data_IF_487962417796
#
_entry.id   IF_487962417796
#
_cell.length_a   1.000
_cell.length_b   1.000
_cell.length_c   1.000
_cell.angle_alpha   90.00
_cell.angle_beta   90.00
_cell.angle_gamma   90.00
#
_symmetry.space_group_name_H-M   'P 1'
#
loop_
_entity.id
_entity.type
_entity.pdbx_description
1 polymer ?
#
# COMPACT_ATOMS: atom_id res chain seq x y z
N UNK A 1 -56.49 -10.34 -0.12
CA UNK A 1 -55.38 -9.15 0.11
C UNK A 1 -53.93 -9.94 -0.11
N UNK A 2 -53.33 -9.71 -1.48
CA UNK A 2 -52.36 -10.19 -1.93
C UNK A 2 -50.92 -8.87 -2.03
N UNK A 3 -50.23 -9.47 -0.88
CA UNK A 3 -49.15 -8.21 -1.28
C UNK A 3 -47.65 -8.77 -1.95
N UNK A 4 -47.63 -8.37 -3.32
CA UNK A 4 -45.88 -8.55 -3.45
C UNK A 4 -45.35 -7.94 -3.44
N UNK A 5 -44.31 -8.57 -3.07
CA UNK A 5 -42.78 -7.76 -2.25
C UNK A 5 -41.90 -7.53 -3.48
N UNK A 6 -41.94 -6.33 -4.39
CA UNK A 6 -40.97 -6.29 -5.05
C UNK A 6 -39.47 -6.07 -4.52
N UNK A 7 -38.27 -7.00 -4.60
CA UNK A 7 -37.43 -6.59 -4.20
C UNK A 7 -36.17 -5.89 -5.38
N UNK A 8 -36.63 -4.65 -4.81
CA UNK A 8 -35.29 -3.22 -5.57
C UNK A 8 -33.93 -4.15 -5.45
N UNK A 9 -32.96 -4.65 -5.71
CA UNK A 9 -31.54 -4.44 -5.71
C UNK A 9 -31.25 -3.10 -5.67
N UNK A 10 -30.40 -2.68 -5.16
CA UNK A 10 -29.55 -1.30 -5.70
C UNK A 10 -28.83 -1.20 -6.26
N UNK A 11 -28.31 -0.88 -7.45
CA UNK A 11 -27.41 -0.19 -8.63
C UNK A 11 -26.32 -0.35 -8.33
N UNK A 12 -25.87 -0.30 -6.73
CA UNK A 12 -24.39 -0.52 -6.53
C UNK A 12 -23.52 -1.71 -6.94
N UNK A 13 -24.38 -2.54 -7.05
CA UNK A 13 -24.11 -3.98 -6.82
C UNK A 13 -24.14 -4.61 -8.13
N UNK A 14 -24.28 -3.63 -9.10
CA UNK A 14 -24.53 -4.54 -10.15
C UNK A 14 -22.98 -4.14 -10.98
N UNK A 15 -22.23 -3.46 -10.59
CA UNK A 15 -20.74 -3.56 -11.35
C UNK A 15 -19.90 -4.53 -11.07
N UNK A 16 -20.27 -4.55 -9.07
CA UNK A 16 -19.09 -5.68 -8.96
C UNK A 16 -19.55 -7.39 -8.87
N UNK A 17 -20.98 -7.52 -9.19
CA UNK A 17 -21.31 -8.51 -9.33
C UNK A 17 -20.74 -9.37 -11.05
N UNK A 18 -20.25 -8.31 -11.71
CA UNK A 18 -20.15 -8.55 -13.72
C UNK A 18 -18.76 -8.64 -13.19
N UNK A 19 -17.80 -8.80 -12.11
CA UNK A 19 -16.82 -9.37 -12.36
C UNK A 19 -16.43 -11.02 -12.31
N UNK A 20 -15.57 -11.53 -13.38
CA UNK A 20 -15.65 -12.78 -13.26
C UNK A 20 -15.27 -13.35 -11.93
N UNK A 21 -14.05 -12.71 -11.18
CA UNK A 21 -13.51 -12.80 -9.92
C UNK A 21 -15.10 -13.01 -8.94
N UNK A 22 -15.56 -12.30 -8.81
CA UNK A 22 -16.70 -11.72 -7.90
C UNK A 22 -17.74 -13.40 -8.30
N UNK A 23 -17.70 -13.52 -9.58
CA UNK A 23 -18.48 -14.71 -10.29
C UNK A 23 -17.76 -16.10 -9.33
N UNK A 24 -16.84 -16.23 -9.62
CA UNK A 24 -15.53 -17.37 -9.10
C UNK A 24 -15.71 -17.47 -7.83
N UNK A 25 -15.20 -16.50 -7.06
CA UNK A 25 -15.90 -16.53 -5.43
C UNK A 25 -17.05 -17.04 -5.16
N UNK A 26 -18.47 -16.48 -5.84
CA UNK A 26 -19.68 -16.82 -5.14
C UNK A 26 -19.50 -18.20 -5.73
N UNK A 27 -19.11 -18.63 -6.94
CA UNK A 27 -19.08 -20.19 -7.36
C UNK A 27 -18.42 -20.94 -6.42
N UNK A 28 -17.35 -20.47 -5.77
CA UNK A 28 -16.46 -21.39 -4.47
C UNK A 28 -16.93 -21.51 -3.49
N UNK A 29 -17.89 -20.55 -2.75
CA UNK A 29 -18.66 -20.38 -1.45
C UNK A 29 -20.29 -21.03 -1.79
N UNK A 30 -20.59 -21.07 -3.19
CA UNK A 30 -21.85 -21.92 -3.22
C UNK A 30 -21.89 -22.95 -3.25
N UNK A 31 -20.99 -24.47 -3.76
CA UNK A 31 -20.61 -25.31 -3.82
C UNK A 31 -19.66 -26.16 -2.65
N UNK A 32 -20.66 -26.74 -1.76
CA UNK A 32 -19.68 -27.98 -1.05
C UNK A 32 -19.99 -29.27 -1.80
N UNK A 33 -19.39 -29.65 -2.62
CA UNK A 33 -18.45 -31.34 -2.30
C UNK A 33 -19.86 -32.27 -2.39
N UNK A 34 -20.76 -32.14 -3.24
CA UNK A 34 -21.64 -33.11 -3.56
C UNK A 34 -21.77 -33.67 -4.89
N UNK A 35 -20.80 -33.30 -6.33
CA UNK A 35 -20.52 -33.73 -7.38
C UNK A 35 -19.32 -34.06 -7.63
N UNK A 36 -18.82 -35.24 -8.64
CA UNK A 36 -17.78 -35.41 -8.73
C UNK A 36 -17.35 -34.29 -10.45
N UNK A 37 -16.64 -33.58 -10.59
CA UNK A 37 -16.51 -32.91 -11.59
C UNK A 37 -16.42 -33.92 -12.79
N UNK A 38 -16.73 -33.43 -14.05
CA UNK A 38 -16.37 -33.88 -14.84
C UNK A 38 -15.10 -34.51 -15.88
N UNK A 39 -14.72 -35.26 -16.53
CA UNK A 39 -12.98 -35.03 -16.99
C UNK A 39 -12.33 -33.84 -17.25
N UNK A 40 -11.17 -33.37 -16.68
CA UNK A 40 -10.39 -32.11 -16.64
C UNK A 40 -10.47 -31.70 -18.46
N UNK A 41 -10.12 -30.61 -18.77
CA UNK A 41 -10.36 -29.98 -19.79
C UNK A 41 -8.97 -30.60 -20.41
N UNK A 42 -8.89 -30.36 -21.83
CA UNK A 42 -7.19 -30.04 -21.83
C UNK A 42 -6.73 -29.28 -22.03
N UNK A 43 -5.54 -28.81 -22.39
CA UNK A 43 -4.79 -27.65 -22.24
C UNK A 43 -4.29 -26.63 -23.41
N UNK A 44 -5.70 -27.44 -23.80
CA UNK A 44 -5.50 -26.25 -25.37
C UNK A 44 -6.96 -25.47 -25.19
N UNK A 45 -8.13 -26.42 -24.51
CA UNK A 45 -9.31 -25.83 -23.91
C UNK A 45 -8.78 -24.93 -22.83
N UNK A 46 -8.29 -25.12 -21.95
CA UNK A 46 -7.68 -23.67 -20.78
C UNK A 46 -6.93 -22.78 -21.32
N UNK A 47 -6.27 -23.14 -22.34
CA UNK A 47 -5.50 -21.71 -23.07
C UNK A 47 -5.96 -20.93 -23.96
N UNK A 48 -7.69 -21.63 -24.82
CA UNK A 48 -8.51 -21.29 -25.25
C UNK A 48 -9.20 -19.95 -23.83
N UNK A 49 -9.25 -20.89 -23.03
CA UNK A 49 -10.37 -20.08 -21.88
C UNK A 49 -9.48 -19.00 -21.32
N UNK A 50 -8.64 -19.27 -21.36
CA UNK A 50 -7.37 -17.55 -20.38
C UNK A 50 -7.11 -16.81 -21.39
N UNK A 51 -7.04 -17.00 -22.80
CA UNK A 51 -6.88 -16.43 -23.50
C UNK A 51 -8.20 -15.38 -24.28
N UNK A 52 -9.41 -15.39 -23.69
CA UNK A 52 -10.47 -15.01 -24.06
C UNK A 52 -11.33 -15.67 -25.13
N UNK A 53 -10.90 -16.74 -26.13
CA UNK A 53 -11.29 -17.24 -27.35
C UNK A 53 -12.30 -17.78 -26.72
N UNK A 54 -12.77 -18.72 -25.26
CA UNK A 54 -14.17 -19.35 -25.31
C UNK A 54 -15.29 -18.42 -25.30
N UNK A 55 -16.38 -18.00 -25.46
CA UNK A 55 -17.82 -17.71 -25.34
C UNK A 55 -18.79 -18.38 -24.98
N UNK A 56 -19.84 -17.50 -24.64
CA UNK A 56 -20.87 -18.34 -24.40
C UNK A 56 -20.85 -19.43 -23.23
N UNK A 57 -21.58 -20.49 -24.21
CA UNK A 57 -22.26 -21.92 -23.24
C UNK A 57 -20.60 -22.26 -22.66
N UNK A 58 -19.72 -22.50 -23.13
CA UNK A 58 -18.55 -23.20 -23.50
C UNK A 58 -17.80 -22.28 -22.28
N UNK A 59 -17.45 -21.25 -22.26
CA UNK A 59 -17.05 -20.29 -21.03
C UNK A 59 -17.69 -20.80 -20.11
N UNK A 60 -19.00 -20.63 -19.74
CA UNK A 60 -19.71 -21.07 -18.55
C UNK A 60 -19.57 -22.29 -18.30
N UNK A 61 -19.04 -22.87 -18.83
CA UNK A 61 -19.00 -24.59 -18.71
C UNK A 61 -17.68 -24.95 -18.12
N UNK A 62 -16.58 -24.28 -18.42
CA UNK A 62 -15.66 -24.14 -18.14
C UNK A 62 -15.47 -23.07 -16.74
N UNK A 63 -16.17 -22.19 -16.39
CA UNK A 63 -16.24 -21.53 -15.03
C UNK A 63 -16.89 -22.63 -14.19
N UNK A 64 -18.04 -23.34 -14.38
CA UNK A 64 -18.54 -24.22 -14.06
C UNK A 64 -17.77 -25.57 -13.43
N UNK A 65 -16.65 -26.05 -14.30
CA UNK A 65 -15.83 -26.65 -13.51
C UNK A 65 -14.69 -26.73 -13.28
N UNK A 66 -13.83 -25.08 -13.48
CA UNK A 66 -13.26 -24.49 -12.61
C UNK A 66 -13.29 -24.79 -11.17
N UNK A 67 -14.72 -23.78 -10.50
CA UNK A 67 -15.37 -23.98 -9.04
C UNK A 67 -15.39 -25.55 -8.93
N UNK A 68 -15.42 -26.93 -9.28
CA UNK A 68 -15.67 -28.05 -8.68
C UNK A 68 -14.12 -28.63 -8.77
N UNK A 69 -13.15 -28.39 -9.49
CA UNK A 69 -12.03 -29.21 -10.04
C UNK A 69 -10.79 -28.18 -9.63
N UNK A 70 -10.17 -28.51 -8.12
CA UNK A 70 -9.33 -27.94 -7.59
C UNK A 70 -8.19 -27.66 -8.53
N UNK A 71 -7.75 -29.40 -8.87
CA UNK A 71 -6.48 -29.05 -9.91
C UNK A 71 -7.16 -28.18 -10.85
N UNK A 72 -7.46 -27.80 -11.56
CA UNK A 72 -8.09 -27.11 -12.89
C UNK A 72 -7.65 -25.67 -12.71
N UNK A 73 -8.28 -25.44 -11.17
CA UNK A 73 -8.61 -23.89 -10.72
C UNK A 73 -6.75 -23.87 -10.46
N UNK A 74 -6.17 -24.34 -9.80
CA UNK A 74 -4.72 -23.92 -9.33
C UNK A 74 -3.95 -23.89 -10.63
N UNK A 75 -4.06 -24.72 -11.90
CA UNK A 75 -3.45 -24.69 -13.06
C UNK A 75 -4.06 -23.48 -13.32
N UNK A 76 -5.08 -22.97 -13.88
CA UNK A 76 -5.42 -21.78 -14.09
C UNK A 76 -4.95 -20.44 -13.66
N UNK A 77 -4.65 -20.54 -11.92
CA UNK A 77 -4.35 -19.37 -11.11
C UNK A 77 -2.72 -19.47 -11.59
N UNK A 78 -1.91 -20.53 -11.76
CA UNK A 78 -0.26 -20.19 -11.84
C UNK A 78 -0.15 -19.62 -13.25
N UNK A 79 -1.28 -20.30 -14.67
CA UNK A 79 -0.84 -19.57 -15.79
C UNK A 79 -1.31 -18.00 -16.05
N UNK A 80 -2.38 -18.12 -15.10
CA UNK A 80 -2.78 -16.46 -15.17
C UNK A 80 -1.59 -15.53 -14.03
N UNK A 81 -1.06 -15.99 -13.65
CA UNK A 81 0.67 -15.71 -12.90
C UNK A 81 1.12 -15.29 -13.55
N UNK A 82 1.75 -16.14 -14.31
CA UNK A 82 2.76 -16.37 -15.23
C UNK A 82 2.48 -15.28 -16.68
N UNK A 83 1.43 -15.21 -16.70
CA UNK A 83 0.63 -13.76 -18.07
C UNK A 83 0.61 -12.31 -17.64
N UNK A 84 0.71 -12.50 -16.01
CA UNK A 84 0.68 -11.26 -15.62
C UNK A 84 2.15 -10.86 -15.37
N UNK A 85 3.23 -11.79 -14.98
CA UNK A 85 4.52 -11.19 -15.47
C UNK A 85 4.82 -10.64 -16.91
N UNK A 86 4.51 -11.46 -17.55
CA UNK A 86 5.18 -11.32 -19.30
C UNK A 86 4.42 -9.52 -19.35
N UNK A 87 3.64 -9.35 -18.73
CA UNK A 87 3.11 -7.90 -19.52
C UNK A 87 4.22 -6.85 -20.17
N UNK A 88 3.69 -6.63 -21.42
CA UNK A 88 4.88 -5.75 -22.19
C UNK A 88 4.55 -4.11 -21.61
N UNK A 89 5.58 -3.28 -21.65
CA UNK A 89 5.86 -1.70 -21.80
C UNK A 89 4.78 -1.17 -22.65
N UNK A 90 3.52 -1.56 -22.32
CA UNK A 90 2.89 -0.46 -23.65
C UNK A 90 3.00 1.09 -22.50
N UNK A 91 3.44 1.93 -23.22
CA UNK A 91 3.56 2.93 -22.98
C UNK A 91 2.22 3.61 -23.57
N UNK A 92 1.18 3.74 -22.34
CA UNK A 92 -0.11 4.47 -22.67
C UNK A 92 0.51 5.99 -22.03
N UNK A 93 0.37 6.81 -22.94
CA UNK A 93 0.77 7.88 -22.70
C UNK A 93 1.04 9.27 -23.42
N UNK A 94 0.38 9.41 -24.74
CA UNK A 94 1.04 9.88 -25.57
C UNK A 94 0.19 11.33 -25.81
N UNK A 95 -0.59 11.82 -25.10
CA UNK A 95 -1.92 12.79 -25.63
C UNK A 95 -1.09 13.89 -24.61
N UNK A 96 -0.59 13.74 -23.22
CA UNK A 96 0.02 14.75 -21.97
C UNK A 96 1.10 15.15 -22.54
N UNK A 97 2.56 14.34 -22.85
CA UNK A 97 3.77 15.02 -23.43
C UNK A 97 3.83 16.04 -24.50
N UNK A 98 2.78 15.71 -25.52
CA UNK A 98 2.98 16.38 -26.92
C UNK A 98 2.36 18.13 -26.37
N UNK A 99 1.92 18.15 -25.34
CA UNK A 99 1.62 19.74 -25.01
C UNK A 99 2.31 20.31 -24.00
N UNK A 100 2.57 19.22 -23.34
CA UNK A 100 4.09 20.17 -22.09
C UNK A 100 5.37 20.36 -22.97
N UNK A 101 5.77 19.19 -24.81
CA UNK A 101 6.79 19.32 -24.98
C UNK A 101 6.82 20.92 -25.75
N UNK A 102 5.37 21.12 -26.45
CA UNK A 102 4.98 22.12 -27.17
C UNK A 102 5.51 23.80 -26.69
N UNK A 103 5.47 23.56 -25.21
CA UNK A 103 5.59 24.80 -23.96
C UNK A 103 7.10 24.48 -24.04
N UNK A 104 7.71 23.88 -23.80
CA UNK A 104 9.18 23.92 -23.43
C UNK A 104 9.81 24.30 -24.48
N UNK A 105 9.45 23.88 -25.64
CA UNK A 105 10.43 24.53 -26.99
C UNK A 105 10.06 25.77 -27.25
N UNK A 106 9.14 26.87 -27.13
CA UNK A 106 8.87 27.62 -26.83
C UNK A 106 9.12 28.41 -25.88
N UNK A 107 9.78 28.62 -24.94
CA UNK A 107 10.44 28.96 -23.93
C UNK A 107 11.80 28.80 -23.94
N UNK A 108 12.20 27.68 -24.52
CA UNK A 108 13.66 28.12 -24.60
C UNK A 108 14.17 28.65 -26.06
N UNK A 109 13.64 28.67 -27.01
CA UNK A 109 13.31 30.05 -28.36
C UNK A 109 13.99 30.93 -27.94
N UNK A 110 12.96 31.46 -26.75
CA UNK A 110 13.21 32.95 -26.20
C UNK A 110 14.83 33.19 -25.75
N UNK A 111 14.73 31.83 -24.90
CA UNK A 111 16.28 32.18 -23.92
C UNK A 111 17.50 31.60 -25.12
N UNK A 112 17.72 30.92 -26.26
CA UNK A 112 18.05 31.05 -27.37
C UNK A 112 18.59 31.82 -28.51
N UNK A 113 18.06 33.26 -28.13
CA UNK A 113 18.77 34.46 -29.13
C UNK A 113 19.93 34.68 -28.88
N UNK A 114 20.60 34.70 -29.44
CA UNK A 114 22.65 35.22 -29.07
C UNK A 114 22.60 36.84 -28.38
N UNK A 115 21.92 37.02 -27.30
CA UNK A 115 22.01 38.23 -26.60
C UNK A 115 23.81 38.47 -26.44
N UNK A 116 24.42 39.63 -26.98
CA UNK A 116 25.65 40.24 -26.72
C UNK A 116 25.88 40.86 -25.21
N UNK A 117 25.72 40.07 -25.10
CA UNK A 117 25.59 40.87 -23.39
C UNK A 117 27.11 40.55 -22.18
N UNK A 118 28.20 40.55 -22.75
CA UNK A 118 29.23 39.87 -21.89
C UNK A 118 29.60 40.69 -21.27
N UNK A 119 29.03 41.92 -21.03
CA UNK A 119 29.85 43.08 -19.50
C UNK A 119 28.40 43.08 -17.87
N UNK A 120 27.16 42.74 -18.33
CA UNK A 120 26.14 43.19 -17.39
C UNK A 120 25.20 41.77 -16.75
N UNK A 121 25.18 40.46 -17.34
CA UNK A 121 24.34 39.31 -16.88
C UNK A 121 25.05 38.43 -15.91
N UNK A 122 25.87 38.49 -15.03
CA UNK A 122 26.14 37.72 -13.85
C UNK A 122 24.91 37.41 -12.98
N UNK A 123 24.61 39.10 -12.64
CA UNK A 123 23.29 39.00 -11.48
C UNK A 123 22.06 38.89 -11.90
N UNK A 124 21.69 39.03 -13.25
CA UNK A 124 20.35 38.78 -13.63
C UNK A 124 20.17 36.97 -13.95
N UNK A 125 21.05 36.49 -14.35
CA UNK A 125 20.70 34.49 -14.86
C UNK A 125 20.16 34.47 -13.64
N UNK A 126 21.10 34.21 -12.35
CA UNK A 126 21.07 33.55 -10.97
C UNK A 126 19.51 34.25 -10.74
N UNK A 127 18.72 35.43 -10.00
CA UNK A 127 17.65 35.55 -10.10
C UNK A 127 16.70 35.30 -11.14
N UNK A 128 16.42 35.00 -12.32
CA UNK A 128 15.95 33.95 -12.85
C UNK A 128 15.58 32.48 -12.68
N UNK A 129 16.84 31.83 -12.35
CA UNK A 129 16.86 30.85 -11.90
C UNK A 129 16.31 30.53 -10.69
N UNK A 130 17.03 31.31 -9.47
CA UNK A 130 16.14 31.18 -8.10
C UNK A 130 14.14 31.19 -8.33
N UNK A 131 14.17 32.29 -9.16
CA UNK A 131 12.60 32.70 -9.20
C UNK A 131 11.94 31.50 -9.84
N UNK A 132 12.37 30.71 -11.03
CA UNK A 132 12.23 29.18 -11.25
C UNK A 132 12.08 28.22 -10.29
N UNK A 133 13.09 28.13 -9.55
CA UNK A 133 13.29 26.97 -8.90
C UNK A 133 12.08 27.36 -7.26
N UNK A 134 11.98 28.64 -7.16
CA UNK A 134 10.95 28.81 -5.89
C UNK A 134 9.75 28.50 -7.09
N UNK A 135 9.21 28.98 -8.01
CA UNK A 135 8.11 28.27 -8.60
C UNK A 135 7.77 27.20 -8.63
N UNK A 136 8.70 26.28 -9.02
CA UNK A 136 8.95 24.85 -9.12
C UNK A 136 8.31 24.19 -7.65
N UNK A 137 9.13 24.50 -6.46
CA UNK A 137 9.08 24.37 -5.11
C UNK A 137 7.63 24.48 -4.76
N UNK A 138 7.11 25.93 -5.01
CA UNK A 138 5.74 26.14 -4.38
C UNK A 138 4.41 25.45 -5.58
N UNK A 139 4.95 24.93 -6.49
CA UNK A 139 3.94 24.07 -7.37
C UNK A 139 3.97 22.45 -6.87
N UNK A 140 5.20 21.93 -6.59
CA UNK A 140 4.80 20.99 -5.92
C UNK A 140 4.17 20.76 -4.81
N UNK A 141 2.91 19.16 -4.75
CA UNK A 141 2.09 19.05 -4.12
C UNK A 141 3.35 18.60 -3.01
N UNK A 142 2.57 19.33 -1.50
CA UNK A 142 3.04 19.05 -0.01
C UNK A 142 3.27 17.40 -0.25
N UNK A 143 4.47 16.89 0.68
CA UNK A 143 4.36 15.42 0.39
C UNK A 143 3.50 15.01 1.27
N UNK A 144 3.22 14.14 0.50
CA UNK A 144 1.96 13.37 1.20
C UNK A 144 2.64 12.36 2.89
N UNK A 145 1.29 11.81 3.17
CA UNK A 145 1.75 10.79 4.40
C UNK A 145 2.86 9.79 3.95
N UNK A 146 2.95 8.99 2.68
CA UNK A 146 3.47 8.10 2.67
C UNK A 146 4.68 8.29 2.20
N UNK A 147 4.95 9.86 1.35
CA UNK A 147 6.05 10.40 1.13
C UNK A 147 7.09 10.44 1.98
N UNK A 148 6.58 10.87 3.62
CA UNK A 148 7.27 11.00 4.78
C UNK A 148 7.48 9.74 5.15
N UNK A 149 6.63 8.79 5.08
CA UNK A 149 7.47 6.99 5.70
C UNK A 149 7.95 6.32 4.89
N UNK A 150 7.87 6.88 3.52
CA UNK A 150 9.24 6.14 2.98
C UNK A 150 10.04 6.50 3.11
N UNK A 151 10.29 8.28 3.04
CA UNK A 151 11.84 9.11 3.73
C UNK A 151 12.47 8.05 4.56
N UNK A 152 11.58 7.65 5.47
CA UNK A 152 12.33 7.33 6.86
C UNK A 152 12.72 5.73 6.67
N UNK A 153 11.90 5.18 5.60
CA UNK A 153 12.86 3.59 5.30
C UNK A 153 13.72 3.54 4.51
N UNK A 154 13.92 4.82 3.08
CA UNK A 154 15.05 5.45 2.97
C UNK A 154 16.26 5.66 3.91
N UNK A 155 16.30 6.26 5.13
CA UNK A 155 16.90 5.87 6.25
C UNK A 155 17.48 4.75 7.04
N UNK A 156 16.34 4.07 7.65
CA UNK A 156 16.47 2.67 7.60
C UNK A 156 17.48 1.95 7.20
N UNK A 157 16.81 1.75 5.81
CA UNK A 157 17.55 1.08 4.69
C UNK A 157 19.40 1.24 4.42
N UNK A 158 19.46 2.71 4.79
CA UNK A 158 20.79 3.09 4.65
C UNK A 158 21.68 2.81 5.69
N UNK A 159 21.27 3.08 7.39
CA UNK A 159 22.11 3.03 8.31
C UNK A 159 22.16 1.02 8.61
N UNK A 160 21.05 0.15 8.31
CA UNK A 160 21.50 -1.65 8.88
C UNK A 160 21.51 -2.26 7.57
N UNK A 161 22.84 -3.37 8.45
CA UNK A 161 23.01 -4.06 7.55
C UNK A 161 22.37 -5.36 7.27
N UNK A 162 21.87 -5.91 5.93
CA UNK A 162 20.96 -6.60 5.97
C UNK A 162 20.84 -7.92 6.42
N UNK A 163 21.58 -7.61 7.41
CA UNK A 163 21.83 -9.28 7.97
C UNK A 163 20.92 -9.02 9.32
N UNK A 164 21.73 -8.02 10.08
CA UNK A 164 20.84 -7.68 11.13
C UNK A 164 19.32 -6.86 11.21
N UNK A 165 18.65 -6.51 10.33
CA UNK A 165 17.43 -6.36 9.68
C UNK A 165 16.79 -7.73 9.90
N UNK A 166 17.16 -8.20 9.04
CA UNK A 166 16.34 -9.50 9.29
C UNK A 166 16.09 -10.37 10.69
N UNK A 167 16.87 -10.46 11.14
CA UNK A 167 16.66 -10.44 12.65
C UNK A 167 16.28 -10.33 13.63
N UNK A 168 15.71 -8.61 13.50
CA UNK A 168 15.05 -7.40 13.81
C UNK A 168 14.06 -8.10 13.71
N UNK A 169 13.25 -8.15 12.64
CA UNK A 169 12.05 -8.40 11.61
C UNK A 169 11.35 -9.68 11.89
N UNK A 170 12.53 -10.49 11.76
CA UNK A 170 11.60 -12.39 12.71
C UNK A 170 11.28 -11.76 13.94
N UNK A 171 11.83 -11.33 14.77
CA UNK A 171 11.18 -10.75 16.45
C UNK A 171 10.17 -10.25 16.51
N UNK A 172 9.94 -9.61 14.99
CA UNK A 172 8.21 -8.84 14.89
C UNK A 172 7.35 -9.87 14.30
N UNK A 173 7.65 -10.66 13.52
CA UNK A 173 7.03 -11.41 12.71
C UNK A 173 6.23 -13.11 13.63
N UNK A 174 7.64 -13.56 14.16
CA UNK A 174 6.61 -14.49 14.50
C UNK A 174 5.53 -14.83 15.79
N UNK A 175 5.11 -14.06 15.69
CA UNK A 175 3.22 -13.80 16.24
C UNK A 175 2.29 -13.18 15.14
N UNK A 176 2.56 -12.58 14.21
CA UNK A 176 1.57 -12.63 13.38
C UNK A 176 1.04 -13.18 12.46
N UNK A 177 0.92 -14.43 12.40
CA UNK A 177 0.24 -15.32 11.79
C UNK A 177 -1.16 -15.50 11.88
N UNK A 178 -1.75 -14.18 11.11
CA UNK A 178 -3.34 -14.16 11.16
C UNK A 178 -3.66 -15.30 10.56
N UNK A 179 -3.99 -16.19 11.15
CA UNK A 179 -4.81 -17.25 10.83
C UNK A 179 -5.73 -17.04 9.94
N UNK A 180 -5.40 -17.37 8.53
CA UNK A 180 -6.64 -17.32 7.48
C UNK A 180 -7.74 -17.82 7.75
N UNK A 181 -8.07 -18.31 8.30
CA UNK A 181 -9.43 -18.63 8.76
C UNK A 181 -10.20 -18.45 10.41
N UNK A 182 -9.90 -17.14 10.56
CA UNK A 182 -10.65 -16.43 11.04
C UNK A 182 -11.79 -14.97 10.53
N UNK A 183 -13.16 -15.72 10.82
CA UNK A 183 -14.22 -15.04 9.18
C UNK A 183 -14.28 -13.86 9.63
N UNK A 184 -14.31 -13.42 10.86
CA UNK A 184 -14.77 -12.17 11.63
C UNK A 184 -14.23 -11.03 12.15
N UNK A 185 -12.37 -11.15 11.20
CA UNK A 185 -11.98 -10.28 11.38
C UNK A 185 -12.15 -8.75 10.37
N UNK A 186 -11.98 -7.44 11.40
CA UNK A 186 -12.73 -6.20 10.78
C UNK A 186 -11.31 -5.61 9.44
N UNK A 187 -12.22 -5.24 8.40
CA UNK A 187 -11.49 -4.53 7.49
C UNK A 187 -9.86 -3.35 7.97
N UNK A 188 -10.68 -3.21 9.59
CA UNK A 188 -9.40 -1.82 9.91
C UNK A 188 -7.86 -3.44 10.29
N UNK A 189 -8.12 -4.06 10.91
CA UNK A 189 -7.49 -4.86 11.30
C UNK A 189 -6.46 -5.83 10.17
N UNK A 190 -7.32 -6.00 9.04
CA UNK A 190 -6.28 -6.41 7.70
C UNK A 190 -5.47 -5.44 6.92
N UNK A 191 -6.05 -3.75 7.04
CA UNK A 191 -5.25 -2.83 6.36
C UNK A 191 -4.29 -2.27 7.22
N UNK A 192 -4.58 -2.46 8.64
CA UNK A 192 -3.35 -2.72 9.51
C UNK A 192 -2.13 -3.40 8.97
N UNK A 193 -2.23 -5.03 9.25
CA UNK A 193 -1.84 -5.97 8.94
C UNK A 193 -1.15 -5.81 7.54
N UNK A 194 -1.56 -5.59 6.57
CA UNK A 194 -1.21 -5.36 4.98
C UNK A 194 -0.07 -3.97 5.41
N UNK A 195 -0.36 -3.29 6.23
CA UNK A 195 0.54 -1.77 6.15
C UNK A 195 2.03 -2.63 7.13
N UNK A 196 1.97 -3.34 8.14
CA UNK A 196 2.90 -4.30 8.24
C UNK A 196 3.56 -4.86 7.55
N UNK A 197 3.19 -5.89 7.18
CA UNK A 197 3.64 -6.36 6.06
C UNK A 197 4.33 -5.91 5.10
N UNK A 198 3.63 -4.95 4.63
CA UNK A 198 4.57 -3.75 3.25
C UNK A 198 6.13 -2.97 4.21
N UNK A 199 5.49 -2.82 5.59
CA UNK A 199 7.35 -1.87 5.76
C UNK A 199 8.08 -3.01 6.23
N UNK A 200 7.68 -4.32 6.63
CA UNK A 200 8.37 -5.46 6.47
C UNK A 200 9.19 -5.42 5.01
N UNK A 201 8.23 -6.13 3.79
CA UNK A 201 8.60 -5.80 2.70
C UNK A 201 9.80 -4.77 2.11
N UNK A 202 8.99 -3.90 2.76
CA UNK A 202 10.19 -2.44 2.39
C UNK A 202 11.53 -2.54 2.52
N UNK A 203 11.84 -2.74 3.91
CA UNK A 203 12.77 -3.19 4.43
C UNK A 203 13.59 -4.10 3.48
N UNK A 204 13.28 -5.30 3.95
CA UNK A 204 13.72 -6.79 3.28
C UNK A 204 14.28 -6.12 1.83
N UNK A 205 13.82 -5.65 1.15
CA UNK A 205 13.73 -4.94 -0.98
C UNK A 205 13.33 -6.91 -1.17
N UNK A 206 12.50 -7.09 -0.61
CA UNK A 206 11.38 -8.04 -0.98
C UNK A 206 10.47 -8.13 -2.21
N UNK A 207 10.00 -8.25 -2.97
CA UNK A 207 9.21 -7.67 -3.87
C UNK A 207 7.96 -7.29 -3.73
N UNK A 208 7.37 -6.36 -2.93
CA UNK A 208 6.48 -5.73 -2.98
C UNK A 208 4.76 -6.09 -3.17
N UNK A 209 4.48 -6.61 -2.54
CA UNK A 209 3.05 -7.52 -2.46
C UNK A 209 2.38 -6.24 -3.11
N UNK A 210 2.11 -6.09 -4.76
CA UNK A 210 1.20 -5.18 -5.18
C UNK A 210 -0.68 -5.20 -4.04
N UNK A 211 -0.81 -6.75 -4.25
CA UNK A 211 -1.99 -6.57 -3.35
C UNK A 211 -2.24 -6.31 -2.21
N UNK A 212 -1.04 -5.76 -1.74
CA UNK A 212 -0.76 -4.63 -0.04
C UNK A 212 -1.18 -3.53 -0.82
N UNK A 213 -0.70 -2.37 -1.47
CA UNK A 213 -1.00 -1.25 -2.27
C UNK A 213 -2.37 -0.87 -2.48
N UNK A 214 -3.00 -1.38 -2.25
CA UNK A 214 -4.22 -1.25 -2.41
C UNK A 214 -5.11 -0.62 -1.64
N UNK A 215 -4.33 -0.71 -0.29
CA UNK A 215 -5.15 -0.10 0.89
C UNK A 215 -4.75 1.39 1.11
N UNK A 216 -3.71 1.77 0.58
CA UNK A 216 -3.56 2.94 0.72
C UNK A 216 -3.97 4.29 -0.45
N UNK A 217 -5.21 3.23 -0.94
CA UNK A 217 -6.30 4.20 -1.69
C UNK A 217 -7.24 3.41 -1.34
N UNK A 218 -7.65 2.96 0.01
CA UNK A 218 -8.71 2.42 0.51
C UNK A 218 -9.15 3.98 1.65
N UNK A 219 -10.06 3.42 2.11
CA UNK A 219 -11.25 4.22 2.97
C UNK A 219 -9.91 3.94 4.22
N UNK A 220 -9.13 2.96 4.50
CA UNK A 220 -8.27 2.57 5.33
C UNK A 220 -7.08 2.68 5.40
N UNK A 221 -6.69 3.88 4.63
CA UNK A 221 -5.31 3.92 4.10
C UNK A 221 -3.99 4.34 5.51
N UNK A 222 -5.42 5.07 6.49
CA UNK A 222 -4.47 5.82 7.60
C UNK A 222 -4.06 4.62 8.92
N UNK A 223 -5.04 3.68 8.48
CA UNK A 223 -4.55 2.46 9.31
C UNK A 223 -3.38 1.46 8.62
N UNK A 224 -3.72 1.89 7.41
CA UNK A 224 -2.68 0.78 6.81
C UNK A 224 -1.13 1.48 7.17
N UNK A 225 -1.29 2.94 6.57
CA UNK A 225 0.20 3.99 7.17
C UNK A 225 0.57 3.75 8.55
N UNK A 226 -0.34 3.62 9.46
CA UNK A 226 0.05 3.55 11.07
C UNK A 226 0.78 2.32 10.85
N UNK A 227 0.26 0.50 10.08
CA UNK A 227 0.94 -0.27 10.34
C UNK A 227 2.21 0.01 9.88
N UNK A 228 2.78 0.50 8.65
CA UNK A 228 3.78 0.61 7.84
C UNK A 228 4.52 1.53 8.85
N UNK A 229 4.21 2.32 9.46
CA UNK A 229 4.75 3.35 10.74
C UNK A 229 5.49 3.03 11.42
N UNK A 230 4.18 1.87 12.16
CA UNK A 230 5.00 0.84 13.35
C UNK A 230 6.06 0.09 12.90
N UNK A 231 6.37 -0.28 11.70
CA UNK A 231 7.32 -1.35 11.78
C UNK A 231 8.89 -0.35 11.66
N UNK A 232 8.68 0.42 10.56
CA UNK A 232 9.57 1.83 10.78
C UNK A 232 9.96 2.21 12.04
N UNK A 233 9.40 2.53 12.79
CA UNK A 233 9.87 2.88 14.93
C UNK A 233 10.10 1.80 15.19
N UNK A 234 9.71 0.87 15.34
CA UNK A 234 10.60 -0.70 15.69
C UNK A 234 11.65 -0.74 15.28
N UNK A 235 12.02 -0.89 14.06
CA UNK A 235 13.24 -0.94 13.32
C UNK A 235 14.17 0.15 13.98
N UNK A 236 13.81 1.33 13.60
CA UNK A 236 14.56 2.25 14.25
C UNK A 236 15.06 2.53 15.47
N UNK A 237 14.21 1.92 16.38
CA UNK A 237 14.48 1.63 17.93
C UNK A 237 15.13 0.64 18.44
N UNK A 238 15.68 -0.12 17.03
CA UNK A 238 16.35 -1.18 17.79
C UNK A 238 18.07 -0.86 17.32
N UNK A 239 17.81 0.40 16.64
CA UNK A 239 19.58 0.60 16.08
C UNK A 239 19.79 2.60 16.21
N UNK A 240 19.99 2.50 18.11
CA UNK A 240 19.82 4.01 17.96
C UNK A 240 20.78 4.71 17.97
N UNK A 241 22.36 4.06 18.00
CA UNK A 241 23.94 4.87 17.34
C UNK A 241 23.69 5.83 16.20
N UNK A 242 22.83 5.34 15.15
CA UNK A 242 23.14 5.85 14.18
C UNK A 242 21.64 6.51 13.50
N UNK A 243 20.87 7.12 14.05
CA UNK A 243 19.85 7.49 13.94
C UNK A 243 20.11 9.09 13.90
N UNK A 244 19.42 9.73 12.39
CA UNK A 244 19.83 11.02 12.42
C UNK A 244 18.67 11.90 13.51
N UNK A 245 19.45 13.10 14.07
CA UNK A 245 18.54 13.90 15.20
C UNK A 245 17.30 14.02 14.78
N UNK A 246 17.25 14.46 13.56
CA UNK A 246 15.85 15.36 13.08
C UNK A 246 15.21 13.91 13.08
N UNK A 247 15.73 12.63 12.95
CA UNK A 247 14.15 12.04 12.39
C UNK A 247 13.49 11.49 13.61
N UNK A 248 13.81 11.85 14.72
CA UNK A 248 12.35 11.51 16.23
C UNK A 248 11.91 12.79 15.51
N UNK A 249 12.29 13.60 15.61
CA UNK A 249 10.86 14.99 15.18
C UNK A 249 10.14 14.85 13.72
N UNK A 250 10.72 14.44 12.91
CA UNK A 250 9.97 14.27 11.39
C UNK A 250 9.02 12.85 11.74
N UNK A 251 9.31 11.64 12.70
CA UNK A 251 8.31 11.09 13.18
C UNK A 251 7.62 11.36 14.46
N UNK A 252 7.65 12.50 15.40
CA UNK A 252 6.76 12.48 16.01
C UNK A 252 5.80 13.92 15.13
N UNK A 253 6.29 13.98 13.94
CA UNK A 253 4.83 14.94 12.81
C UNK A 253 4.11 14.20 12.15
N UNK A 254 4.16 13.17 12.12
CA UNK A 254 3.65 11.81 11.11
C UNK A 254 3.30 11.52 12.31
N UNK A 255 3.09 11.18 13.68
CA UNK A 255 2.34 10.70 14.71
C UNK A 255 1.45 11.37 14.98
N UNK A 256 1.72 12.35 15.07
CA UNK A 256 0.42 13.86 15.14
C UNK A 256 -0.55 13.73 14.17
N UNK A 257 0.16 13.53 12.99
CA UNK A 257 -0.83 13.81 11.59
C UNK A 257 -1.84 12.18 12.11
N UNK A 258 -1.25 11.11 12.01
CA UNK A 258 -1.59 10.08 11.68
C UNK A 258 -3.12 9.98 13.09
N UNK A 259 -2.90 10.73 14.58
CA UNK A 259 -3.49 10.88 15.62
C UNK A 259 -5.11 11.82 14.68
N UNK A 260 -4.13 12.87 14.68
CA UNK A 260 -5.61 13.96 13.97
C UNK A 260 -6.30 12.90 12.90
N UNK A 261 -5.91 12.88 11.94
CA UNK A 261 -6.40 12.00 10.83
C UNK A 261 -7.48 10.80 11.32
N UNK A 262 -7.39 9.94 12.30
CA UNK A 262 -7.78 9.02 13.26
C UNK A 262 -9.27 9.44 13.90
N UNK A 263 -8.69 10.25 14.65
CA UNK A 263 -9.48 11.10 15.84
C UNK A 263 -10.62 11.64 14.93
N UNK A 264 -10.42 12.68 14.03
CA UNK A 264 -11.52 13.16 13.16
C UNK A 264 -12.29 12.17 12.05
N UNK A 265 -11.55 11.18 11.91
CA UNK A 265 -12.69 10.15 11.15
C UNK A 265 -14.01 9.97 11.77
N UNK A 266 -15.58 9.96 10.55
CA UNK A 266 -16.78 9.57 11.26
C UNK A 266 -16.92 8.86 9.81
N UNK A 267 -17.47 7.12 10.37
CA UNK A 267 -18.15 7.25 11.63
C UNK A 267 -16.58 6.40 12.21
N UNK A 268 -16.48 7.02 13.70
CA UNK A 268 -15.84 6.29 14.46
C UNK A 268 -15.96 5.18 14.66
N UNK A 269 -15.06 3.77 14.34
CA UNK A 269 -14.91 2.08 14.59
C UNK A 269 -14.84 1.99 15.80
N UNK A 270 -15.21 1.58 16.60
CA UNK A 270 -14.87 0.77 17.70
C UNK A 270 -13.44 0.35 17.97
N UNK A 271 -13.07 -0.53 17.02
CA UNK A 271 -11.19 -0.81 16.75
C UNK A 271 -10.08 0.55 16.59
N UNK A 272 -10.89 1.75 16.08
CA UNK A 272 -10.21 2.74 15.53
C UNK A 272 -9.74 3.13 17.13
N UNK A 273 -10.87 3.28 17.77
CA UNK A 273 -10.43 4.07 19.34
C UNK A 273 -9.46 3.19 19.74
N UNK A 274 -9.58 1.85 19.76
CA UNK A 274 -8.55 0.80 20.79
C UNK A 274 -7.35 1.05 19.71
N UNK A 275 -7.08 1.17 18.63
CA UNK A 275 -5.60 1.52 17.59
C UNK A 275 -5.51 2.61 18.19
N UNK A 276 -5.98 3.89 18.50
CA UNK A 276 -5.65 5.43 18.41
C UNK A 276 -5.48 5.20 19.99
N UNK A 277 -6.32 4.77 21.20
CA UNK A 277 -5.48 4.53 22.58
C UNK A 277 -4.71 3.99 23.25
N UNK A 278 -4.55 2.70 22.69
CA UNK A 278 -3.67 1.93 23.16
C UNK A 278 -2.10 1.36 22.21
N UNK A 279 -2.78 2.05 20.43
CA UNK A 279 -1.44 1.81 19.84
C UNK A 279 -0.33 3.92 19.71
N UNK A 280 -1.28 4.10 19.41
CA UNK A 280 -0.55 5.53 18.70
C UNK A 280 -0.62 6.75 19.91
N UNK A 281 -1.32 6.85 20.32
CA UNK A 281 -1.37 7.67 21.67
C UNK A 281 -0.18 7.70 22.74
N UNK A 282 0.52 6.33 22.63
CA UNK A 282 1.46 6.41 24.07
C UNK A 282 2.88 6.46 22.90
N UNK A 283 2.63 5.61 21.48
CA UNK A 283 3.88 6.25 20.50
C UNK A 283 4.31 7.24 20.83
N UNK A 284 3.38 8.48 20.79
CA UNK A 284 3.35 9.97 20.32
C UNK A 284 4.05 10.40 21.72
N UNK A 285 3.74 10.06 22.92
CA UNK A 285 4.25 10.03 23.99
C UNK A 285 6.13 9.70 24.08
N UNK A 286 6.18 8.56 23.69
CA UNK A 286 7.41 8.40 23.61
C UNK A 286 8.58 9.04 22.87
N UNK A 287 7.60 9.58 21.56
CA UNK A 287 8.69 10.54 20.48
C UNK A 287 8.49 12.07 21.29
N UNK A 288 7.49 12.58 22.09
CA UNK A 288 8.09 13.61 22.67
C UNK A 288 9.23 13.30 22.85
N UNK A 289 9.34 12.42 23.88
CA UNK A 289 10.41 12.53 24.81
C UNK A 289 12.07 12.16 24.24
N UNK A 290 12.12 11.15 23.09
CA UNK A 290 12.57 11.25 21.97
C UNK A 290 13.29 12.46 21.96
N UNK A 291 12.39 13.03 21.28
CA UNK A 291 12.59 14.14 20.88
C UNK A 291 13.89 15.42 21.51
N UNK A 292 13.33 15.27 22.73
CA UNK A 292 14.47 16.02 23.67
C UNK A 292 15.75 15.11 24.08
N UNK A 293 15.78 13.69 23.87
CA UNK A 293 16.59 13.03 24.19
C UNK A 293 16.29 12.06 23.08
N UNK A 294 17.16 12.03 22.17
CA UNK A 294 17.42 10.59 20.81
C UNK A 294 17.84 9.83 21.34
N UNK A 295 18.95 9.66 21.96
CA UNK A 295 19.56 8.62 22.36
C UNK A 295 19.15 8.30 23.62
N UNK A 296 18.26 8.19 24.50
CA UNK A 296 17.92 7.14 25.61
C UNK A 296 17.62 5.87 25.42
N UNK A 297 18.12 4.94 25.61
CA UNK A 297 18.13 3.61 25.60
C UNK A 297 17.12 3.20 26.25
N UNK A 298 16.66 3.66 27.57
CA UNK A 298 15.04 3.29 27.96
C UNK A 298 13.90 3.68 27.55
N UNK A 299 14.15 5.08 26.69
CA UNK A 299 13.22 5.46 26.12
C UNK A 299 12.85 4.39 24.96
N UNK A 300 14.22 4.45 24.30
CA UNK A 300 13.35 3.11 23.24
C UNK A 300 13.01 1.99 23.00
N UNK A 301 14.17 1.70 24.22
CA UNK A 301 13.77 -0.37 24.60
C UNK A 301 11.76 -0.18 25.01
N UNK A 302 11.48 1.20 26.13
CA UNK A 302 10.03 1.10 25.99
C UNK A 302 9.21 1.14 25.05
N UNK A 303 9.63 2.41 24.04
CA UNK A 303 9.03 2.52 22.97
C UNK A 303 9.02 1.31 21.89
N UNK A 304 10.36 0.43 21.51
CA UNK A 304 10.28 -0.87 21.29
C UNK A 304 9.29 -1.93 21.90
N UNK A 305 9.27 -2.06 23.23
CA UNK A 305 8.09 -2.90 23.93
C UNK A 305 6.77 -2.69 23.28
N UNK A 306 6.58 -1.50 23.86
CA UNK A 306 5.25 -1.34 23.40
C UNK A 306 5.01 -1.08 22.06
N UNK A 307 5.23 -0.46 21.01
CA UNK A 307 5.15 -1.21 19.12
C UNK A 307 4.95 -2.59 19.32
N UNK A 308 5.57 -3.03 20.12
CA UNK A 308 5.89 -5.28 19.88
C UNK A 308 4.26 -5.65 20.49
N UNK A 309 3.85 -4.88 21.61
CA UNK A 309 2.62 -5.16 22.50
C UNK A 309 1.38 -4.53 21.06
N UNK A 310 1.28 -3.52 20.96
CA UNK A 310 0.41 -2.88 20.48
C UNK A 310 0.14 -3.50 18.93
N UNK A 311 0.88 -3.85 18.12
CA UNK A 311 0.77 -4.30 16.82
C UNK A 311 0.48 -5.73 17.02
N UNK A 312 0.90 -6.71 18.06
CA UNK A 312 0.52 -7.96 18.55
C UNK A 312 -1.39 -8.05 18.68
N UNK A 313 -1.62 -6.76 19.72
CA UNK A 313 -2.62 -6.77 20.15
C UNK A 313 -3.73 -6.11 19.23
N UNK A 314 -3.62 -5.47 18.20
CA UNK A 314 -4.32 -4.84 16.93
C UNK A 314 -4.40 -5.96 16.41
N UNK A 315 -3.71 -6.88 15.88
CA UNK A 315 -3.62 -7.83 14.99
C UNK A 315 -4.48 -9.27 15.75
N UNK A 316 -4.92 -8.98 16.71
CA UNK A 316 -5.81 -10.44 17.48
C UNK A 316 -7.34 -9.71 17.40
N UNK A 317 -7.40 -8.24 17.38
CA UNK A 317 -8.62 -7.42 17.32
C UNK A 317 -9.60 -8.20 16.19
#
# INVERSE_FOLDING_TARGET
MNTQTTSQTPNAFKGVINSDRAIALLGIAAHQRKSKPGPCPSDEELAAFISGGLKGKTRQTMLAHLNRCSTCYYHWLEVASYLASIKPTETEGSSIKKQIEKGWQTGLDVLARPLDISKILVPATATIVLLIAAVVWMMMPPPTLSDRIDAGFEIATTLQNSEKLSEVLTNLSTDISLGIDVPDTSPVVFAFSAGVEMGQATLTQNQRPKELARWANSQWAEEYELGRWFVLLWVMAQTPEKVPTDFWNQQLAIGKTLQANLSNRSPRYEITEIILENGLKPVVVFLTQLQKESDDHDILSQLSKHLKSATKRISLL
#
